data_IF_756493957225
#
_entry.id   IF_756493957225
#
_cell.length_a   1.000
_cell.length_b   1.000
_cell.length_c   1.000
_cell.angle_alpha   90.00
_cell.angle_beta   90.00
_cell.angle_gamma   90.00
#
_symmetry.space_group_name_H-M   'P 1'
#
loop_
_entity.id
_entity.type
_entity.pdbx_description
1 polymer ?
#
# COMPACT_ATOMS: atom_id res chain seq x y z
N UNK A 1 -5.28 65.03 -8.23
CA UNK A 1 -4.87 64.42 -9.14
C UNK A 1 -3.22 63.36 -8.14
N UNK A 2 -3.73 62.51 -7.51
CA UNK A 2 -3.05 61.00 -7.53
C UNK A 2 -2.83 60.43 -8.03
N UNK A 3 -0.94 60.36 -8.18
CA UNK A 3 -0.27 59.44 -9.31
C UNK A 3 -0.52 57.77 -8.31
N UNK A 4 -1.00 57.08 -9.53
CA UNK A 4 -1.26 55.66 -9.27
C UNK A 4 -0.24 55.02 -10.03
N UNK A 5 0.34 54.41 -8.62
CA UNK A 5 2.12 53.62 -9.43
C UNK A 5 1.87 51.71 -10.06
N UNK A 6 1.58 51.83 -11.10
CA UNK A 6 1.26 50.15 -11.43
C UNK A 6 1.42 49.74 -10.71
N UNK A 7 0.79 48.58 -10.32
CA UNK A 7 1.05 47.32 -9.22
C UNK A 7 1.84 46.37 -11.07
N UNK A 8 3.49 46.53 -10.22
CA UNK A 8 4.32 45.40 -10.73
C UNK A 8 3.78 43.63 -10.82
N UNK A 9 3.13 42.82 -11.99
CA UNK A 9 3.03 42.33 -11.82
C UNK A 9 3.89 41.19 -11.42
N UNK A 10 3.83 40.37 -10.26
CA UNK A 10 5.14 38.90 -9.78
C UNK A 10 4.54 37.75 -10.87
N UNK A 11 5.35 38.40 -11.65
CA UNK A 11 5.38 36.28 -12.76
C UNK A 11 6.08 36.35 -12.04
N UNK A 12 5.62 35.15 -10.74
CA UNK A 12 6.39 33.70 -9.75
C UNK A 12 5.27 32.64 -10.30
N UNK A 13 6.27 31.65 -11.31
CA UNK A 13 5.78 30.86 -11.69
C UNK A 13 4.86 30.00 -10.17
N UNK A 14 3.98 29.52 -10.17
CA UNK A 14 3.56 29.00 -8.75
C UNK A 14 4.20 27.68 -8.79
N UNK A 15 4.98 27.25 -7.37
CA UNK A 15 5.68 26.22 -7.04
C UNK A 15 4.96 24.95 -7.06
N UNK A 16 5.08 23.79 -8.01
CA UNK A 16 4.11 22.79 -8.29
C UNK A 16 4.54 22.04 -6.75
N UNK A 17 3.68 21.74 -5.83
CA UNK A 17 3.27 21.21 -4.82
C UNK A 17 3.35 19.90 -5.09
N UNK A 18 2.62 19.13 -6.05
CA UNK A 18 2.77 17.76 -6.43
C UNK A 18 1.56 17.51 -5.78
N UNK A 19 0.52 18.33 -5.50
CA UNK A 19 -0.96 17.86 -5.28
C UNK A 19 -1.66 18.62 -5.25
N UNK A 20 -3.35 18.22 -4.93
CA UNK A 20 -4.53 19.69 -4.82
C UNK A 20 -5.17 18.86 -3.17
N UNK A 21 -4.97 19.65 -2.75
CA UNK A 21 -6.09 19.59 -1.47
C UNK A 21 -7.38 19.92 -1.25
N UNK A 22 -8.01 19.28 -1.23
CA UNK A 22 -9.77 19.21 -0.91
C UNK A 22 -10.25 19.48 0.62
N UNK A 23 -10.52 20.36 1.04
CA UNK A 23 -10.68 21.07 2.32
C UNK A 23 -11.98 20.05 3.37
N UNK A 24 -12.81 20.29 1.78
CA UNK A 24 -14.34 19.31 2.92
C UNK A 24 -13.99 18.27 2.28
N UNK A 25 -13.38 17.33 2.25
CA UNK A 25 -13.22 15.64 1.91
C UNK A 25 -12.29 15.41 2.57
N UNK A 26 -11.41 16.23 3.60
CA UNK A 26 -10.05 16.49 3.59
C UNK A 26 -9.58 15.43 2.98
N UNK A 27 -8.43 15.59 1.55
CA UNK A 27 -8.30 14.78 0.79
C UNK A 27 -7.16 15.71 0.20
N UNK A 28 -5.94 15.08 -0.10
CA UNK A 28 -5.15 15.06 -0.76
C UNK A 28 -4.96 14.17 -2.27
N UNK A 29 -5.30 14.71 -3.18
CA UNK A 29 -5.12 14.66 -4.74
C UNK A 29 -3.70 14.54 -5.35
N UNK A 30 -2.92 13.33 -5.41
CA UNK A 30 -1.35 13.54 -5.21
C UNK A 30 -0.72 13.01 -6.46
N UNK A 31 -0.07 13.57 -7.32
CA UNK A 31 0.52 13.42 -8.87
C UNK A 31 2.03 13.29 -8.62
N UNK A 32 3.07 13.42 -7.76
CA UNK A 32 4.48 13.31 -7.40
C UNK A 32 4.80 13.37 -6.14
N UNK A 33 5.85 13.15 -5.72
CA UNK A 33 6.66 12.52 -4.74
C UNK A 33 6.20 13.68 -3.68
N UNK A 34 6.83 14.68 -3.99
CA UNK A 34 6.77 16.20 -2.80
C UNK A 34 5.46 16.47 -2.59
N UNK A 35 4.19 15.77 -3.39
CA UNK A 35 2.76 15.40 -2.70
C UNK A 35 2.65 14.97 -1.82
N UNK A 36 3.07 13.49 -2.13
CA UNK A 36 3.16 12.50 -1.60
C UNK A 36 3.54 13.04 0.03
N UNK A 37 4.65 13.32 0.19
CA UNK A 37 5.60 14.07 1.48
C UNK A 37 4.69 14.54 2.18
N UNK A 38 4.07 16.28 1.17
CA UNK A 38 3.32 16.65 1.88
C UNK A 38 2.08 16.14 2.57
N UNK A 39 1.27 15.29 1.73
CA UNK A 39 0.57 14.35 2.60
C UNK A 39 0.75 13.35 3.71
N UNK A 40 2.00 13.07 3.68
CA UNK A 40 2.74 12.10 4.95
C UNK A 40 2.88 13.25 5.85
N UNK A 41 3.50 14.00 6.04
CA UNK A 41 3.91 15.29 6.96
C UNK A 41 2.28 15.85 7.57
N UNK A 42 1.28 15.77 6.66
CA UNK A 42 0.27 16.56 7.37
C UNK A 42 -0.44 15.21 7.76
N UNK A 43 -0.48 13.63 8.21
CA UNK A 43 -0.97 13.02 8.51
C UNK A 43 -0.26 12.87 10.03
N UNK A 44 1.01 13.19 10.15
CA UNK A 44 1.36 13.36 11.41
C UNK A 44 0.51 14.28 12.30
N UNK A 45 -0.10 15.10 11.91
CA UNK A 45 -1.35 16.10 12.58
C UNK A 45 -2.48 15.46 13.01
N UNK A 46 -3.13 14.83 11.80
CA UNK A 46 -4.67 14.47 12.01
C UNK A 46 -4.43 13.22 11.10
N UNK A 47 -4.06 11.63 10.94
CA UNK A 47 -4.56 10.83 11.02
C UNK A 47 -5.34 10.47 9.89
N UNK A 48 -6.64 11.34 9.61
CA UNK A 48 -8.01 10.54 9.23
C UNK A 48 -7.90 11.49 7.48
N UNK A 49 -6.61 12.24 7.46
CA UNK A 49 -6.34 13.05 5.94
C UNK A 49 -6.42 11.56 5.32
N UNK A 50 -7.52 11.84 4.29
CA UNK A 50 -7.54 11.02 2.62
C UNK A 50 -6.12 11.40 1.84
N UNK A 51 -5.96 10.38 1.15
CA UNK A 51 -4.84 10.55 -0.21
C UNK A 51 -5.41 9.75 -0.99
N UNK A 52 -5.24 10.33 -2.46
CA UNK A 52 -5.89 9.33 -3.44
C UNK A 52 -4.82 9.63 -4.29
N UNK A 53 -4.20 8.64 -5.30
CA UNK A 53 -3.07 9.19 -6.13
C UNK A 53 -3.33 9.04 -7.42
N UNK A 54 -2.99 10.07 -8.55
CA UNK A 54 -2.97 10.02 -9.68
C UNK A 54 -2.15 10.07 -10.95
N UNK A 55 -1.15 9.42 -10.37
CA UNK A 55 0.31 9.23 -10.93
C UNK A 55 1.28 7.81 -10.12
N UNK A 56 1.95 7.22 -10.64
CA UNK A 56 3.09 6.66 -10.36
C UNK A 56 3.81 7.81 -9.52
N UNK A 57 3.78 6.78 -8.54
CA UNK A 57 5.19 8.06 -7.71
C UNK A 57 6.62 7.11 -6.96
N UNK A 58 7.69 7.84 -7.49
CA UNK A 58 9.00 7.47 -6.93
C UNK A 58 9.71 7.97 -5.92
N UNK A 59 9.89 7.57 -4.80
CA UNK A 59 10.29 7.90 -3.42
C UNK A 59 11.68 7.49 -3.48
N UNK A 60 12.60 7.20 -4.83
CA UNK A 60 13.76 6.98 -4.26
C UNK A 60 15.25 8.27 -4.44
N UNK A 61 15.87 7.47 -3.49
CA UNK A 61 16.46 8.80 -2.42
C UNK A 61 15.49 10.08 -1.54
N UNK A 62 14.26 9.58 -1.58
CA UNK A 62 13.42 10.36 -0.50
C UNK A 62 13.53 9.66 0.77
N UNK A 63 13.24 10.77 1.87
CA UNK A 63 13.13 9.85 3.38
C UNK A 63 11.85 10.24 3.36
N UNK A 64 11.31 8.68 4.27
CA UNK A 64 9.99 8.82 4.43
C UNK A 64 9.51 8.40 6.18
N UNK A 65 8.57 9.13 6.62
CA UNK A 65 8.25 9.47 8.13
C UNK A 65 7.32 8.77 8.34
N UNK A 66 7.82 7.85 9.16
CA UNK A 66 6.54 6.82 9.76
C UNK A 66 5.55 7.64 10.28
N UNK A 67 4.69 7.01 10.13
CA UNK A 67 3.07 7.59 11.23
C UNK A 67 3.76 6.45 12.29
N UNK A 68 3.72 7.19 13.67
CA UNK A 68 3.67 6.18 14.82
C UNK A 68 2.58 6.73 15.88
N UNK A 69 1.59 6.89 15.50
CA UNK A 69 0.10 7.02 16.36
C UNK A 69 -0.06 5.91 16.73
N UNK A 70 -0.93 6.06 17.75
CA UNK A 70 -1.71 5.08 18.16
C UNK A 70 -3.10 5.82 18.24
N UNK A 71 -4.12 5.14 17.46
CA UNK A 71 -4.50 4.28 17.50
C UNK A 71 -4.41 4.31 15.89
N UNK A 72 -3.18 5.00 15.07
CA UNK A 72 -2.67 4.96 13.66
C UNK A 72 -3.80 5.52 12.30
N UNK A 73 -3.45 5.17 11.50
CA UNK A 73 -4.00 5.97 10.07
C UNK A 73 -5.22 5.34 10.36
N UNK A 74 -6.22 6.02 10.16
CA UNK A 74 -7.94 6.39 10.25
C UNK A 74 -8.12 6.73 8.39
N UNK A 75 -7.88 7.18 7.85
CA UNK A 75 -8.01 8.06 6.61
C UNK A 75 -7.82 6.91 5.10
N UNK A 76 -8.40 7.44 4.48
CA UNK A 76 -8.60 6.31 3.02
C UNK A 76 -7.07 7.04 2.12
N UNK A 77 -6.39 5.83 2.31
CA UNK A 77 -5.46 6.07 0.83
C UNK A 77 -5.91 4.56 -0.19
N UNK A 78 -6.37 5.55 -1.35
CA UNK A 78 -6.30 5.02 -2.58
C UNK A 78 -5.76 5.17 -3.77
N UNK A 79 -4.90 4.33 -4.18
CA UNK A 79 -3.62 4.66 -5.03
C UNK A 79 -4.58 4.57 -6.05
N UNK A 80 -5.92 4.20 -6.62
CA UNK A 80 -6.28 4.29 -7.95
C UNK A 80 -5.74 3.33 -8.79
N UNK A 81 -5.08 2.18 -8.68
CA UNK A 81 -4.34 1.46 -8.95
C UNK A 81 -3.12 1.64 -9.63
N UNK A 82 -2.47 3.45 -9.36
CA UNK A 82 -1.11 3.65 -9.39
C UNK A 82 -0.11 2.89 -8.67
N UNK A 83 1.17 2.93 -8.77
CA UNK A 83 2.10 2.67 -7.83
C UNK A 83 2.90 3.14 -6.75
N UNK A 84 3.26 2.90 -5.96
CA UNK A 84 4.89 3.73 -5.26
C UNK A 84 5.77 3.14 -5.37
N UNK A 85 7.33 3.54 -5.81
CA UNK A 85 8.82 3.14 -5.80
C UNK A 85 9.48 3.26 -4.91
N UNK A 86 10.91 3.17 -4.79
CA UNK A 86 11.84 3.52 -4.46
C UNK A 86 11.71 3.62 -2.76
N UNK A 87 11.03 2.48 -1.75
CA UNK A 87 10.59 2.50 -0.75
C UNK A 87 11.68 1.43 -0.74
N UNK A 88 12.68 2.46 0.53
CA UNK A 88 14.21 1.57 1.06
C UNK A 88 13.82 1.82 2.62
N UNK A 89 13.60 0.59 3.44
CA UNK A 89 13.24 0.97 5.14
C UNK A 89 14.31 0.42 5.75
N UNK A 90 14.74 0.99 6.65
CA UNK A 90 15.61 0.21 7.80
C UNK A 90 14.84 -0.33 8.53
N UNK A 91 14.97 -1.88 9.22
CA UNK A 91 14.28 -2.96 9.76
C UNK A 91 13.76 -2.32 11.01
N UNK A 92 14.26 -0.74 11.45
CA UNK A 92 13.81 -0.64 12.85
C UNK A 92 12.29 -0.42 13.38
N UNK A 93 11.55 -1.23 12.42
CA UNK A 93 9.96 -1.07 12.24
C UNK A 93 9.19 -0.47 11.22
N UNK A 94 9.16 -0.95 9.67
CA UNK A 94 8.42 -0.41 9.11
C UNK A 94 7.95 -0.85 8.14
N UNK A 95 6.86 0.03 7.74
CA UNK A 95 6.39 -0.67 6.53
C UNK A 95 5.19 0.98 6.05
N UNK A 96 4.38 1.02 4.95
CA UNK A 96 4.12 2.59 4.50
C UNK A 96 3.16 3.00 5.69
N UNK A 97 2.71 2.27 6.72
CA UNK A 97 2.20 2.76 7.90
C UNK A 97 2.64 1.47 9.11
N UNK A 98 2.60 2.04 10.37
CA UNK A 98 2.44 1.31 11.29
C UNK A 98 1.44 0.55 11.70
N UNK A 99 0.75 1.53 11.87
CA UNK A 99 -0.95 0.78 12.23
C UNK A 99 -1.49 1.66 11.40
N UNK A 100 -2.70 0.59 11.26
CA UNK A 100 -4.14 0.85 10.21
C UNK A 100 -5.06 0.71 11.37
N UNK A 101 -5.65 1.83 11.40
CA UNK A 101 -6.63 1.84 12.79
C UNK A 101 -7.92 0.99 11.85
N UNK A 102 -9.41 0.97 12.30
CA UNK A 102 -10.45 0.53 12.09
C UNK A 102 -11.39 0.89 11.09
N UNK A 103 -11.01 2.43 11.45
CA UNK A 103 -12.07 3.44 10.20
C UNK A 103 -10.80 3.39 8.81
N UNK A 104 -9.32 2.81 9.87
CA UNK A 104 -8.52 3.09 8.47
C UNK A 104 -8.61 2.19 6.86
N UNK A 105 -8.02 2.66 5.71
CA UNK A 105 -8.47 1.98 4.26
C UNK A 105 -7.46 2.07 3.65
N UNK A 106 -6.67 1.08 2.92
CA UNK A 106 -5.95 1.01 1.92
C UNK A 106 -6.63 0.35 0.94
N UNK A 107 -6.35 0.78 -0.53
CA UNK A 107 -7.08 0.42 -1.25
C UNK A 107 -6.39 0.92 -2.70
N UNK A 108 -6.11 -0.34 -3.86
CA UNK A 108 -5.82 -0.08 -5.28
C UNK A 108 -4.31 0.80 -5.60
N UNK A 109 -3.84 -0.03 -4.22
CA UNK A 109 -2.09 0.67 -3.94
C UNK A 109 -1.21 -0.66 -4.27
N UNK A 110 -0.40 -0.25 -5.50
CA UNK A 110 0.33 -1.44 -5.90
C UNK A 110 2.31 -0.87 -4.82
N UNK A 111 2.56 -1.54 -4.28
CA UNK A 111 4.00 -0.73 -3.74
C UNK A 111 5.27 -1.87 -4.92
N UNK A 112 5.80 -1.19 -4.83
CA UNK A 112 7.18 -1.77 -5.92
C UNK A 112 8.20 -1.88 -5.86
N UNK A 113 8.78 -2.70 -5.95
CA UNK A 113 10.64 -2.99 -5.22
C UNK A 113 10.91 -2.59 -3.87
N UNK A 114 9.87 -3.15 -3.15
CA UNK A 114 9.57 -2.54 -1.52
C UNK A 114 11.31 -3.16 -1.15
N UNK A 115 12.23 -2.63 -0.30
CA UNK A 115 13.38 -3.43 0.31
C UNK A 115 13.28 -3.10 1.70
N UNK A 116 13.23 -3.89 2.55
CA UNK A 116 12.87 -4.09 4.19
C UNK A 116 14.58 -4.80 4.77
N UNK A 117 15.73 -3.90 5.12
CA UNK A 117 16.48 -4.65 5.09
C UNK A 117 16.89 -4.12 7.05
N UNK A 118 17.54 -5.40 7.55
CA UNK A 118 17.87 -4.98 9.40
C UNK A 118 17.50 -6.35 9.66
N UNK A 119 18.01 -6.49 11.30
CA UNK A 119 17.82 -7.52 12.40
C UNK A 119 16.80 -7.21 13.03
N UNK A 120 16.38 -7.04 13.46
CA UNK A 120 15.27 -6.82 14.59
C UNK A 120 13.74 -6.65 14.87
N UNK A 121 12.74 -7.50 14.91
CA UNK A 121 11.70 -6.82 15.19
C UNK A 121 10.41 -7.33 14.36
N UNK A 122 9.31 -7.05 14.26
CA UNK A 122 8.52 -7.40 12.64
C UNK A 122 7.96 -6.25 12.64
N UNK A 123 7.86 -6.84 11.11
CA UNK A 123 8.10 -6.00 10.06
C UNK A 123 6.67 -6.03 8.97
N UNK A 124 6.32 -5.23 7.99
CA UNK A 124 6.00 -5.57 7.05
C UNK A 124 5.79 -5.00 5.53
N UNK A 125 5.73 -5.61 3.94
CA UNK A 125 5.72 -4.88 3.01
C UNK A 125 4.64 -3.08 3.18
N UNK A 126 3.80 -3.27 4.10
CA UNK A 126 2.56 -2.35 3.85
C UNK A 126 2.19 -1.78 5.16
N UNK A 127 1.76 -2.77 6.36
CA UNK A 127 1.44 -2.55 7.43
C UNK A 127 2.04 -3.22 8.40
N UNK A 128 2.04 -2.67 9.28
CA UNK A 128 2.70 -3.83 11.00
C UNK A 128 1.57 -4.26 11.29
N UNK A 129 0.84 -3.58 11.57
CA UNK A 129 -0.46 -4.21 11.93
C UNK A 129 -2.04 -3.64 11.82
N UNK A 130 -2.54 -4.41 10.79
CA UNK A 130 -3.70 -4.10 10.56
C UNK A 130 -4.93 -4.31 11.62
N UNK A 131 -5.82 -3.18 11.76
CA UNK A 131 -6.76 -3.27 12.28
C UNK A 131 -8.26 -2.68 11.24
N UNK A 132 -8.07 -2.10 9.88
CA UNK A 132 -9.13 -1.75 9.29
C UNK A 132 -8.71 -2.64 7.86
N UNK A 133 -8.53 -1.89 6.58
CA UNK A 133 -9.37 -2.46 5.48
C UNK A 133 -8.05 -2.16 4.43
N UNK A 134 -7.45 -3.37 4.24
CA UNK A 134 -6.64 -3.44 2.59
C UNK A 134 -7.16 -4.22 1.91
N UNK A 135 -7.47 -3.63 0.81
CA UNK A 135 -8.16 -4.23 -0.44
C UNK A 135 -7.55 -3.62 -1.60
N UNK A 136 -7.11 -4.96 -2.76
CA UNK A 136 -6.70 -4.61 -3.88
C UNK A 136 -5.53 -4.15 -3.93
N UNK A 137 -4.68 -4.45 -3.15
CA UNK A 137 -3.19 -3.94 -2.74
C UNK A 137 -2.35 -5.18 -3.52
N UNK A 138 -0.99 -4.45 -3.81
CA UNK A 138 0.35 -5.12 -4.19
C UNK A 138 1.75 -5.08 -3.87
N UNK A 139 2.57 -5.77 -3.11
CA UNK A 139 3.93 -5.55 -2.67
C UNK A 139 4.75 -6.60 -3.80
N UNK A 140 5.19 -6.10 -3.97
CA UNK A 140 6.87 -6.59 -4.38
C UNK A 140 8.35 -6.30 -3.84
N UNK A 141 8.73 -7.24 -3.97
CA UNK A 141 10.48 -7.01 -3.49
C UNK A 141 11.28 -7.69 -2.69
N UNK A 142 12.00 -7.31 -1.64
CA UNK A 142 13.07 -8.10 -0.84
C UNK A 142 12.60 -7.82 0.57
N UNK A 143 12.73 -9.00 1.44
CA UNK A 143 12.61 -8.46 3.46
C UNK A 143 12.90 -9.38 3.69
N UNK A 144 14.32 -9.03 3.98
CA UNK A 144 15.00 -9.59 4.89
C UNK A 144 14.90 -9.72 6.65
N UNK A 145 13.59 -9.65 6.76
CA UNK A 145 13.11 -9.38 8.04
C UNK A 145 12.51 -10.65 8.36
N UNK A 146 11.61 -10.66 9.32
CA UNK A 146 11.04 -11.13 9.93
C UNK A 146 9.45 -10.66 9.63
N UNK A 147 8.91 -10.77 8.70
CA UNK A 147 7.47 -10.33 8.11
C UNK A 147 6.43 -10.95 7.47
N UNK A 148 5.39 -10.19 7.97
CA UNK A 148 4.51 -10.39 6.42
C UNK A 148 4.63 -9.38 5.06
N UNK A 149 4.20 -10.30 4.08
CA UNK A 149 4.80 -9.19 2.80
C UNK A 149 3.47 -8.23 2.64
N UNK A 150 2.47 -8.43 3.14
CA UNK A 150 1.04 -7.43 3.08
C UNK A 150 1.34 -6.87 4.62
N UNK A 151 0.93 -8.07 5.78
CA UNK A 151 1.18 -7.00 6.83
C UNK A 151 1.39 -8.09 7.95
N UNK A 152 1.84 -7.42 8.82
CA UNK A 152 3.10 -8.35 10.18
C UNK A 152 1.59 -9.15 10.81
N UNK A 153 0.75 -8.22 12.02
CA UNK A 153 -0.62 -8.80 12.42
C UNK A 153 -1.84 -8.45 11.83
N UNK A 154 -2.63 -9.18 11.25
CA UNK A 154 -4.07 -8.38 11.37
C UNK A 154 -5.02 -9.30 11.55
N UNK A 155 -5.92 -8.31 12.52
CA UNK A 155 -6.83 -7.77 13.01
C UNK A 155 -8.00 -7.24 11.78
N UNK A 156 -8.15 -6.79 10.97
CA UNK A 156 -9.01 -6.27 9.83
C UNK A 156 -9.14 -7.11 9.02
N UNK A 157 -9.62 -7.21 7.88
CA UNK A 157 -10.23 -7.49 6.50
C UNK A 157 -8.88 -7.33 5.03
N UNK A 158 -8.13 -8.46 4.75
CA UNK A 158 -7.30 -8.39 3.67
C UNK A 158 -8.06 -8.93 2.66
N UNK A 159 -8.14 -8.35 1.58
CA UNK A 159 -9.21 -8.57 0.25
C UNK A 159 -8.12 -8.53 -1.09
N UNK A 160 -8.53 -9.09 -1.78
CA UNK A 160 -7.65 -8.94 -3.27
C UNK A 160 -6.26 -8.53 -3.29
N UNK A 161 -5.50 -9.24 -1.99
CA UNK A 161 -4.03 -8.45 -2.47
C UNK A 161 -3.31 -9.55 -2.74
N UNK A 162 -1.95 -9.42 -2.76
CA UNK A 162 -0.92 -9.89 -3.40
C UNK A 162 0.49 -9.69 -3.42
N UNK A 163 1.22 -10.49 -3.16
CA UNK A 163 2.57 -10.49 -2.62
C UNK A 163 3.65 -11.42 -3.87
N UNK A 164 4.52 -10.76 -4.24
CA UNK A 164 6.07 -11.68 -4.48
C UNK A 164 7.29 -11.12 -4.44
N UNK A 165 7.48 -11.86 -4.15
CA UNK A 165 9.43 -11.09 -4.15
C UNK A 165 9.81 -12.04 -2.63
N UNK A 166 11.22 -11.74 -2.23
CA UNK A 166 11.87 -12.51 -1.36
C UNK A 166 11.94 -11.93 -0.32
N UNK A 167 11.22 -13.19 0.51
CA UNK A 167 11.66 -13.10 1.98
C UNK A 167 13.20 -13.47 2.70
N UNK A 168 13.29 -13.07 4.07
CA UNK A 168 13.99 -14.09 5.01
C UNK A 168 13.87 -15.07 5.23
N UNK A 169 14.78 -15.93 4.73
CA UNK A 169 14.73 -17.65 4.10
C UNK A 169 15.06 -18.03 5.81
N UNK A 170 14.38 -17.83 6.99
CA UNK A 170 14.58 -18.46 8.05
C UNK A 170 12.64 -18.72 8.42
N UNK A 171 12.69 -19.62 9.52
CA UNK A 171 11.37 -20.10 10.33
C UNK A 171 10.50 -18.93 10.75
N UNK A 172 9.74 -18.62 10.58
CA UNK A 172 8.97 -17.41 11.10
C UNK A 172 8.57 -16.11 9.94
N UNK A 173 8.33 -16.19 8.65
CA UNK A 173 7.84 -15.09 7.92
C UNK A 173 6.77 -15.76 7.54
N UNK A 174 5.72 -14.94 7.10
CA UNK A 174 4.22 -15.33 6.66
C UNK A 174 3.71 -14.08 5.33
N UNK A 175 3.91 -15.17 4.28
CA UNK A 175 4.45 -14.32 3.07
C UNK A 175 3.16 -12.91 2.74
N UNK A 176 1.80 -13.38 3.15
CA UNK A 176 0.69 -12.80 3.15
C UNK A 176 0.52 -11.73 4.38
N UNK A 177 0.97 -12.94 5.62
CA UNK A 177 0.80 -11.97 6.58
C UNK A 177 1.59 -13.15 7.87
N UNK A 178 2.46 -12.64 9.06
CA UNK A 178 2.88 -13.14 10.34
C UNK A 178 1.61 -13.81 10.93
N UNK A 179 1.26 -13.44 11.64
CA UNK A 179 -0.07 -13.73 12.64
C UNK A 179 -1.67 -13.04 12.43
N UNK A 180 -2.23 -13.98 11.84
CA UNK A 180 -4.13 -13.92 11.28
C UNK A 180 -4.83 -13.96 12.80
N UNK A 181 -5.62 -12.94 12.55
CA UNK A 181 -6.66 -12.92 13.90
C UNK A 181 -7.88 -12.23 13.49
N UNK A 182 -8.16 -12.50 11.59
CA UNK A 182 -9.22 -11.46 11.13
C UNK A 182 -9.42 -12.34 9.41
N UNK A 183 -10.13 -12.02 8.76
CA UNK A 183 -10.61 -12.74 7.59
C UNK A 183 -9.08 -12.18 6.36
N UNK A 184 -8.54 -13.24 5.36
CA UNK A 184 -8.34 -12.97 4.65
C UNK A 184 -8.31 -13.42 3.35
N UNK A 185 -9.28 -12.54 2.44
CA UNK A 185 -10.04 -13.11 0.94
C UNK A 185 -9.37 -13.33 0.07
N UNK A 186 -9.43 -14.26 -0.62
CA UNK A 186 -8.56 -14.24 -2.02
C UNK A 186 -7.40 -13.47 -2.64
N UNK A 187 -6.47 -14.39 -1.26
CA UNK A 187 -4.96 -13.18 -1.15
C UNK A 187 -3.99 -14.63 -1.54
N UNK A 188 -2.93 -13.80 -2.93
CA UNK A 188 -2.08 -14.82 -3.55
C UNK A 188 -0.51 -14.52 -3.36
N UNK A 189 0.30 -15.26 -3.14
CA UNK A 189 1.64 -15.06 -3.12
C UNK A 189 1.94 -16.11 -4.21
N UNK A 190 4.17 -14.93 -4.52
CA UNK A 190 5.09 -15.83 -5.16
C UNK A 190 5.68 -15.82 -4.12
N UNK A 191 7.35 -15.94 -5.26
CA UNK A 191 8.52 -16.16 -4.15
C UNK A 191 8.66 -17.56 -3.53
N UNK A 192 9.75 -17.40 -2.88
CA UNK A 192 10.67 -18.41 -2.13
C UNK A 192 10.09 -18.65 -0.81
N UNK A 193 8.69 -18.42 -0.84
CA UNK A 193 8.34 -18.69 1.08
C UNK A 193 6.92 -19.92 0.35
N UNK A 194 6.95 -20.83 1.58
CA UNK A 194 5.81 -21.96 1.32
C UNK A 194 4.63 -21.57 1.99
N UNK A 195 4.97 -20.63 2.83
CA UNK A 195 3.52 -20.61 4.00
C UNK A 195 3.00 -19.23 3.66
N UNK A 196 1.90 -18.69 2.72
CA UNK A 196 1.19 -17.41 3.50
C UNK A 196 0.48 -16.71 4.49
N UNK A 197 0.50 -17.29 5.50
CA UNK A 197 -0.01 -16.91 7.09
C UNK A 197 0.91 -18.11 7.60
N UNK A 198 1.57 -17.55 8.34
CA UNK A 198 2.25 -18.19 9.50
C UNK A 198 1.44 -18.79 10.73
N UNK A 199 1.34 -17.96 11.42
CA UNK A 199 0.06 -18.03 12.43
C UNK A 199 -1.34 -17.56 12.13
N UNK A 200 -2.32 -18.56 12.04
CA UNK A 200 -3.69 -18.21 12.41
C UNK A 200 -4.41 -18.62 14.01
N UNK A 201 -5.17 -17.12 14.32
CA UNK A 201 -5.60 -17.10 15.79
C UNK A 201 -6.85 -17.52 16.12
N UNK A 202 -7.37 -17.50 14.89
CA UNK A 202 -9.27 -17.38 14.75
C UNK A 202 -9.84 -16.74 13.64
N UNK A 203 -8.89 -15.99 12.40
CA UNK A 203 -9.75 -15.91 11.49
C UNK A 203 -9.71 -16.72 10.01
N UNK A 204 -10.76 -16.37 9.10
CA UNK A 204 -10.23 -17.14 7.98
C UNK A 204 -9.36 -16.63 7.00
N UNK A 205 -8.76 -17.84 6.47
CA UNK A 205 -7.88 -17.76 5.69
C UNK A 205 -7.96 -18.51 4.00
N UNK A 206 -8.02 -17.41 3.29
CA UNK A 206 -8.24 -18.12 2.15
C UNK A 206 -7.40 -17.30 1.03
N UNK A 207 -6.34 -17.95 0.99
CA UNK A 207 -4.80 -17.60 0.55
C UNK A 207 -4.22 -18.53 -0.36
N UNK A 208 -3.39 -18.31 -1.72
CA UNK A 208 -3.37 -19.54 -2.28
C UNK A 208 -1.87 -19.13 -2.94
N UNK A 209 -0.21 -20.19 -2.64
CA UNK A 209 0.81 -19.80 -3.43
C UNK A 209 0.18 -19.91 -4.78
N UNK A 210 1.62 -19.17 -5.69
CA UNK A 210 1.03 -19.23 -6.98
C UNK A 210 2.70 -19.93 -7.59
N UNK A 211 2.20 -21.50 -7.42
CA UNK A 211 3.90 -22.00 -7.88
C UNK A 211 4.36 -21.99 -9.56
N UNK A 212 3.84 -21.32 -10.20
CA UNK A 212 3.44 -21.24 -11.76
C UNK A 212 3.17 -22.57 -12.12
N UNK A 213 3.24 -24.02 -11.78
CA UNK A 213 3.32 -25.04 -12.12
C UNK A 213 1.35 -25.28 -11.63
N UNK A 214 0.88 -25.41 -10.67
CA UNK A 214 -0.14 -25.93 -10.30
C UNK A 214 -1.35 -24.74 -10.50
N UNK A 215 -1.15 -23.24 -10.14
CA UNK A 215 -1.28 -22.20 -9.83
C UNK A 215 -0.67 -20.92 -10.44
N UNK A 216 -1.17 -20.30 -11.60
CA UNK A 216 -1.20 -19.37 -12.45
C UNK A 216 -1.66 -18.19 -11.53
N UNK A 217 -0.50 -17.06 -11.92
CA UNK A 217 -1.07 -15.41 -11.59
C UNK A 217 -2.38 -15.16 -12.28
N UNK A 218 -2.75 -16.41 -13.32
CA UNK A 218 -4.12 -15.89 -14.39
C UNK A 218 -4.87 -16.39 -13.42
N UNK A 219 -4.66 -17.09 -12.53
CA UNK A 219 -5.92 -17.64 -11.61
C UNK A 219 -6.56 -17.21 -10.32
N UNK A 220 -4.84 -16.43 -9.78
CA UNK A 220 -5.07 -15.79 -8.87
C UNK A 220 -6.16 -14.01 -9.70
N UNK A 221 -5.67 -13.74 -10.94
CA UNK A 221 -6.58 -12.13 -11.20
C UNK A 221 -7.73 -12.73 -11.03
N UNK A 222 -8.15 -14.22 -11.33
CA UNK A 222 -9.96 -14.19 -11.61
C UNK A 222 -10.22 -14.48 -10.44
N UNK A 223 -9.54 -15.13 -9.14
CA UNK A 223 -9.95 -15.06 -8.35
C UNK A 223 -10.21 -13.75 -6.94
N UNK A 224 -8.92 -12.74 -7.13
CA UNK A 224 -9.15 -11.61 -6.89
C UNK A 224 -10.17 -10.38 -7.08
N UNK A 225 -10.46 -10.71 -8.69
CA UNK A 225 -11.66 -9.66 -9.15
C UNK A 225 -12.77 -10.45 -9.03
N UNK A 226 -12.96 -11.67 -8.72
CA UNK A 226 -14.14 -12.45 -8.16
C UNK A 226 -14.61 -12.04 -6.53
N UNK A 227 -13.43 -11.50 -5.93
CA UNK A 227 -13.95 -10.87 -4.58
C UNK A 227 -13.71 -9.48 -3.87
N UNK A 228 -13.73 -8.96 -5.38
CA UNK A 228 -13.69 -7.33 -5.66
C UNK A 228 -15.27 -6.89 -5.63
N UNK A 229 -15.88 -5.93 -5.17
CA UNK A 229 -17.14 -5.29 -4.89
C UNK A 229 -16.70 -4.00 -5.47
N UNK A 230 -17.98 -3.61 -6.28
CA UNK A 230 -17.90 -2.65 -7.17
C UNK A 230 -17.16 -2.31 -8.12
N UNK A 231 -16.84 -3.62 -9.09
CA UNK A 231 -16.22 -2.84 -10.49
C UNK A 231 -15.91 -2.08 -10.76
N UNK A 232 -15.03 -1.16 -9.78
CA UNK A 232 -14.22 0.26 -10.27
C UNK A 232 -13.04 -0.15 -10.88
N UNK A 233 -12.24 -1.57 -10.03
CA UNK A 233 -11.24 -1.67 -10.46
C UNK A 233 -10.96 -3.00 -10.70
N UNK A 234 -9.81 -3.39 -11.71
CA UNK A 234 -10.04 -5.36 -11.90
C UNK A 234 -8.38 -5.94 -11.80
N UNK A 235 -8.02 -6.79 -11.59
CA UNK A 235 -6.89 -6.96 -12.12
C UNK A 235 -6.52 -7.15 -13.33
N UNK A 236 -5.08 -7.48 -13.59
CA UNK A 236 -5.01 -7.98 -15.28
C UNK A 236 -3.37 -8.20 -15.16
N UNK A 237 -3.40 -9.47 -15.93
CA UNK A 237 -2.07 -9.99 -16.52
C UNK A 237 -1.00 -8.89 -16.69
N UNK A 238 -0.03 -7.87 -15.91
CA UNK A 238 0.72 -7.72 -16.72
C UNK A 238 2.10 -7.83 -17.33
N UNK A 239 2.47 -6.95 -18.85
CA UNK A 239 3.97 -7.48 -19.58
C UNK A 239 5.22 -8.46 -18.87
N UNK A 240 4.74 -8.53 -17.28
CA UNK A 240 5.69 -9.11 -16.60
C UNK A 240 5.18 -10.31 -16.32
N UNK A 241 3.94 -10.87 -16.23
CA UNK A 241 3.51 -11.95 -15.78
C UNK A 241 2.72 -12.09 -14.60
N UNK A 242 3.04 -10.77 -14.27
CA UNK A 242 2.28 -10.56 -12.45
C UNK A 242 1.29 -9.43 -12.48
N UNK A 243 -0.13 -9.72 -11.58
CA UNK A 243 -1.11 -9.19 -11.99
C UNK A 243 -0.87 -7.50 -11.55
N UNK A 244 -1.41 -6.64 -12.58
CA UNK A 244 -1.81 -5.21 -12.31
C UNK A 244 -2.73 -4.62 -12.29
N UNK A 245 -3.03 -3.76 -11.62
CA UNK A 245 -4.32 -3.14 -10.92
C UNK A 245 -5.12 -2.08 -11.76
N UNK A 246 -5.83 -2.14 -12.86
CA UNK A 246 -6.31 -1.55 -13.89
C UNK A 246 -7.96 -0.62 -13.20
N UNK A 247 -8.09 0.57 -13.80
CA UNK A 247 -9.42 0.91 -13.70
C UNK A 247 -10.30 0.45 -14.54
N UNK A 248 -11.48 -0.42 -14.25
CA UNK A 248 -12.76 -1.00 -15.14
C UNK A 248 -13.12 0.03 -15.66
N UNK A 249 -13.03 0.44 -17.11
CA UNK A 249 -13.87 0.87 -17.89
C UNK A 249 -14.60 0.48 -18.58
N UNK A 250 -15.13 -0.08 -17.98
CA UNK A 250 -16.94 -0.70 -18.40
C UNK A 250 -18.05 0.17 -17.49
N UNK A 251 -17.04 0.96 -16.45
CA UNK A 251 -18.37 1.57 -15.80
C UNK A 251 -18.16 3.25 -15.89
N UNK A 252 -17.85 3.86 -16.47
CA UNK A 252 -17.65 5.32 -16.83
C UNK A 252 -18.29 6.32 -15.50
#
# INVERSE_FOLDING_TARGET
>A
IGSWVDGGGESGEAEDLGYIYDSNTKTYTVYNANGLLAWNKAIQKDESINCTLTADIDLTGREWTRLDTWPGYSGVFNGQGHSITGLNFSAARFGLFLFLNQSGVIKNLQLIDVNLDGSSGGAAGMVDRNHGQIIACSVTGKLTVHSGGIANANYGDIIACWFNGTLKDEAGCGTIVRFNYKNITSCYWGGNAEQGVLRNEGGTVVATKVDGATVKWQTAVDGMNTALTGNDYQWTLGTGGLPVLKRNNKNP
#
